data_IF_855832250242
#
_entry.id   IF_855832250242
#
_cell.length_a   1.000
_cell.length_b   1.000
_cell.length_c   1.000
_cell.angle_alpha   90.00
_cell.angle_beta   90.00
_cell.angle_gamma   90.00
#
_symmetry.space_group_name_H-M   'P 1'
#
loop_
_entity.id
_entity.type
_entity.pdbx_description
1 polymer ?
#
# COMPACT_ATOMS: atom_id res chain seq x y z
N UNK A 1 35.24 57.21 -28.01
CA UNK A 1 36.37 55.94 -27.91
C UNK A 1 36.95 55.90 -26.32
N UNK A 2 35.89 55.15 -25.82
CA UNK A 2 35.69 53.83 -26.26
C UNK A 2 35.19 53.41 -25.00
N UNK A 3 34.02 52.67 -25.00
CA UNK A 3 33.44 51.86 -23.98
C UNK A 3 34.02 50.76 -24.02
N UNK A 4 34.11 50.36 -22.26
CA UNK A 4 33.93 48.76 -22.11
C UNK A 4 33.45 49.01 -20.75
N UNK A 5 31.93 48.46 -21.12
CA UNK A 5 31.26 47.64 -20.06
C UNK A 5 32.08 46.23 -19.89
N UNK A 6 32.52 46.28 -18.48
CA UNK A 6 32.58 44.13 -18.44
C UNK A 6 31.54 43.82 -17.20
N UNK A 7 30.24 43.75 -17.69
CA UNK A 7 29.18 42.85 -16.57
C UNK A 7 30.04 41.15 -17.16
N UNK A 8 30.60 40.64 -16.33
CA UNK A 8 30.90 39.12 -16.35
C UNK A 8 29.61 38.46 -15.59
N UNK A 9 28.74 38.70 -16.08
CA UNK A 9 27.36 37.74 -16.28
C UNK A 9 27.36 36.63 -17.00
N UNK A 10 27.57 35.89 -16.24
CA UNK A 10 27.78 34.57 -16.47
C UNK A 10 26.32 33.88 -17.73
N UNK A 11 26.09 33.58 -18.52
CA UNK A 11 24.61 33.64 -18.82
C UNK A 11 23.93 32.23 -18.88
N UNK A 12 25.27 31.65 -17.35
CA UNK A 12 24.15 30.63 -17.07
C UNK A 12 23.49 30.54 -16.06
N UNK A 13 22.72 31.45 -16.03
CA UNK A 13 21.38 32.39 -14.80
C UNK A 13 21.49 30.88 -13.46
N UNK A 14 21.86 31.07 -12.41
CA UNK A 14 21.67 30.64 -11.49
C UNK A 14 20.57 29.42 -11.43
N UNK A 15 20.82 28.62 -11.73
CA UNK A 15 19.50 27.54 -11.59
C UNK A 15 19.53 27.61 -9.80
N UNK A 16 18.91 27.92 -9.33
CA UNK A 16 18.67 27.78 -7.73
C UNK A 16 17.62 26.78 -7.78
N UNK A 17 18.65 25.49 -7.56
CA UNK A 17 17.66 24.40 -7.25
C UNK A 17 16.46 24.50 -5.84
N UNK A 18 15.71 25.36 -6.11
CA UNK A 18 14.79 25.17 -5.08
C UNK A 18 14.44 24.04 -4.84
N UNK A 19 14.75 23.06 -3.99
CA UNK A 19 14.28 22.12 -2.94
C UNK A 19 13.63 20.66 -3.43
N UNK A 20 14.44 19.96 -3.70
CA UNK A 20 14.15 18.46 -3.91
C UNK A 20 13.01 18.47 -3.15
N UNK A 21 11.99 18.38 -3.72
CA UNK A 21 10.64 18.16 -2.77
C UNK A 21 10.55 17.26 -1.84
N UNK A 22 10.56 16.85 -0.54
CA UNK A 22 11.06 16.07 0.60
C UNK A 22 9.98 14.93 0.05
N UNK A 23 9.98 13.51 0.10
CA UNK A 23 9.26 12.53 -0.32
C UNK A 23 8.19 12.09 0.22
N UNK A 24 7.86 13.16 1.53
CA UNK A 24 6.53 12.81 1.81
C UNK A 24 5.61 14.13 2.41
N UNK A 25 6.44 15.02 1.42
CA UNK A 25 5.13 17.07 1.61
C UNK A 25 4.14 16.84 0.73
N UNK A 26 3.36 17.04 1.47
CA UNK A 26 1.83 17.38 0.36
C UNK A 26 2.18 18.67 -0.38
N UNK A 27 1.29 18.26 -1.45
CA UNK A 27 1.13 19.01 -2.83
C UNK A 27 1.23 20.51 -2.57
N UNK A 28 1.78 21.06 -2.89
CA UNK A 28 1.80 22.87 -2.90
C UNK A 28 0.06 23.09 -3.73
N UNK A 29 -0.13 23.92 -3.89
CA UNK A 29 -1.58 24.70 -4.51
C UNK A 29 -0.96 24.80 -6.01
N UNK A 30 0.00 26.00 -5.88
CA UNK A 30 0.68 25.63 -7.39
C UNK A 30 1.03 24.43 -8.25
N UNK A 31 1.27 23.61 -7.81
CA UNK A 31 1.81 22.43 -7.98
C UNK A 31 0.59 21.61 -8.88
N UNK A 32 -0.54 21.28 -7.79
CA UNK A 32 -1.44 20.83 -7.65
C UNK A 32 -2.25 20.92 -9.08
N UNK A 33 -2.40 22.58 -9.39
CA UNK A 33 -2.89 23.55 -10.30
C UNK A 33 -2.42 23.16 -11.76
N UNK A 34 -0.92 22.68 -11.86
CA UNK A 34 -0.51 22.49 -12.87
C UNK A 34 -1.10 21.14 -13.17
N UNK A 35 -0.87 19.56 -12.49
CA UNK A 35 -1.41 18.55 -12.60
C UNK A 35 -3.15 18.53 -13.07
N UNK A 36 -4.18 19.60 -12.88
CA UNK A 36 -5.10 19.54 -12.67
C UNK A 36 -5.71 19.72 -14.00
N UNK A 37 -4.68 21.00 -14.32
CA UNK A 37 -4.75 21.51 -16.21
C UNK A 37 -4.01 20.45 -16.99
N UNK A 38 -3.10 19.27 -16.68
CA UNK A 38 -2.40 18.61 -17.38
C UNK A 38 -3.27 16.81 -17.51
N UNK A 39 -4.14 17.07 -16.46
CA UNK A 39 -5.34 16.17 -16.23
C UNK A 39 -6.56 16.50 -17.33
N UNK A 40 -6.96 17.54 -17.20
CA UNK A 40 -7.74 17.97 -18.61
C UNK A 40 -7.10 18.04 -19.61
N UNK A 41 -6.07 18.07 -20.05
CA UNK A 41 -5.93 18.15 -21.15
C UNK A 41 -5.67 16.72 -21.84
N UNK A 42 -5.19 16.22 -20.70
CA UNK A 42 -5.32 14.36 -21.51
C UNK A 42 -6.95 13.80 -21.81
N UNK A 43 -7.86 14.50 -21.63
CA UNK A 43 -9.09 14.42 -22.01
C UNK A 43 -9.91 15.37 -23.26
N UNK A 44 -10.99 14.97 -23.89
CA UNK A 44 -11.54 16.20 -24.65
C UNK A 44 -12.69 17.22 -23.97
N UNK A 45 -12.44 18.39 -24.34
CA UNK A 45 -13.35 19.45 -23.39
C UNK A 45 -14.45 18.80 -23.53
N UNK A 46 -15.22 18.54 -24.67
CA UNK A 46 -16.66 18.75 -24.76
C UNK A 46 -16.74 18.00 -23.73
N UNK A 47 -16.49 16.51 -22.83
CA UNK A 47 -17.47 16.16 -21.57
C UNK A 47 -17.18 17.07 -20.74
N UNK A 48 -17.14 18.01 -20.75
CA UNK A 48 -17.13 19.05 -19.14
C UNK A 48 -17.48 20.31 -19.23
N UNK A 49 -18.85 20.52 -18.76
CA UNK A 49 -19.65 21.34 -18.35
C UNK A 49 -19.04 22.60 -18.00
N UNK A 50 -18.50 22.46 -16.64
CA UNK A 50 -17.70 23.62 -15.75
C UNK A 50 -16.30 23.28 -15.86
N UNK A 51 -15.20 23.75 -16.46
CA UNK A 51 -13.82 22.96 -16.31
C UNK A 51 -13.07 23.76 -15.15
N UNK A 52 -13.39 25.19 -15.08
CA UNK A 52 -12.86 25.94 -13.60
C UNK A 52 -13.46 25.24 -12.21
N UNK A 53 -14.74 24.61 -12.27
CA UNK A 53 -14.95 24.26 -10.89
C UNK A 53 -14.41 22.79 -11.10
N UNK A 54 -14.40 21.80 -12.18
CA UNK A 54 -14.25 20.91 -12.08
C UNK A 54 -12.47 21.08 -11.22
N UNK A 55 -11.83 21.82 -12.27
CA UNK A 55 -10.10 22.05 -11.78
C UNK A 55 -10.07 22.36 -10.51
N UNK A 56 -10.69 23.26 -9.62
CA UNK A 56 -10.69 23.65 -8.34
C UNK A 56 -11.21 22.34 -7.32
N UNK A 57 -11.80 22.04 -7.69
CA UNK A 57 -11.88 20.66 -6.80
C UNK A 57 -10.71 19.70 -6.90
N UNK A 58 -10.78 19.42 -8.24
CA UNK A 58 -9.01 18.01 -8.45
C UNK A 58 -8.07 18.95 -7.52
N UNK A 59 -7.71 20.41 -7.55
CA UNK A 59 -6.91 20.91 -7.27
C UNK A 59 -6.97 20.85 -5.31
N UNK A 60 -8.21 20.99 -5.30
CA UNK A 60 -8.19 20.67 -3.73
C UNK A 60 -8.37 19.23 -2.98
N UNK A 61 -8.47 18.76 -3.97
CA UNK A 61 -8.72 16.55 -3.90
C UNK A 61 -6.70 16.17 -3.57
N UNK A 62 -5.57 17.29 -4.83
CA UNK A 62 -4.51 16.58 -5.05
C UNK A 62 -3.60 17.25 -4.12
N UNK A 63 -4.20 18.07 -3.04
CA UNK A 63 -3.37 19.20 -2.25
C UNK A 63 -3.34 18.32 -0.82
N UNK A 64 -4.46 17.31 -0.54
CA UNK A 64 -4.55 16.33 0.29
C UNK A 64 -3.69 15.05 0.25
N UNK A 65 -2.78 15.03 -0.87
CA UNK A 65 -2.26 13.47 -1.06
C UNK A 65 -0.22 14.12 -1.40
N UNK A 66 0.88 13.56 -1.27
CA UNK A 66 1.61 13.94 -1.38
C UNK A 66 2.21 13.97 -2.64
N UNK A 67 3.14 14.77 -3.22
CA UNK A 67 3.73 15.63 -4.25
C UNK A 67 4.21 14.02 -5.53
N UNK A 68 4.64 13.31 -5.02
CA UNK A 68 4.88 12.24 -5.70
C UNK A 68 3.94 11.24 -6.46
N UNK A 69 2.57 11.02 -4.98
CA UNK A 69 1.23 10.60 -5.24
C UNK A 69 0.59 11.02 -6.79
N UNK A 70 0.53 12.33 -6.42
CA UNK A 70 -0.08 13.45 -7.68
C UNK A 70 0.57 13.31 -9.20
N UNK A 71 1.85 13.08 -9.18
CA UNK A 71 2.61 13.56 -10.31
C UNK A 71 2.66 11.95 -10.94
N UNK A 72 2.43 10.63 -9.73
CA UNK A 72 2.32 9.31 -10.38
C UNK A 72 1.23 8.71 -11.23
N UNK A 73 -0.45 9.76 -10.63
CA UNK A 73 -1.45 9.65 -10.70
C UNK A 73 -1.75 10.40 -12.47
N UNK A 74 -1.27 11.74 -12.40
CA UNK A 74 -1.29 12.48 -13.55
C UNK A 74 -0.42 11.85 -14.92
N UNK A 75 0.29 11.02 -14.44
CA UNK A 75 1.40 10.55 -15.66
C UNK A 75 0.58 9.81 -16.74
N UNK A 76 0.69 10.63 -18.03
CA UNK A 76 -0.01 10.16 -19.00
C UNK A 76 0.46 8.76 -19.41
N UNK A 77 1.61 8.15 -19.35
CA UNK A 77 1.92 6.76 -19.34
C UNK A 77 1.48 5.46 -18.91
N UNK A 78 1.58 6.01 -17.76
CA UNK A 78 0.93 4.91 -16.38
C UNK A 78 -0.47 5.04 -15.36
N UNK A 79 -0.96 6.67 -15.33
CA UNK A 79 -1.35 7.41 -14.95
C UNK A 79 -2.99 7.12 -14.98
N UNK A 80 -3.96 8.01 -14.74
CA UNK A 80 -5.45 8.28 -15.17
C UNK A 80 -5.82 7.93 -16.60
N UNK A 81 -5.10 8.62 -17.05
CA UNK A 81 -5.42 8.76 -18.82
C UNK A 81 -5.05 7.50 -19.74
N UNK A 82 -4.07 6.51 -18.92
CA UNK A 82 -4.06 5.11 -19.62
C UNK A 82 -5.41 4.19 -19.00
N UNK A 83 -5.23 4.47 -17.99
CA UNK A 83 -6.43 3.70 -17.10
C UNK A 83 -7.91 3.88 -17.81
N UNK A 84 -8.34 5.23 -17.77
CA UNK A 84 -9.79 5.26 -18.60
C UNK A 84 -9.59 5.77 -19.90
N UNK A 85 -10.81 5.01 -20.57
CA UNK A 85 -11.18 5.31 -21.94
C UNK A 85 -12.08 7.44 -21.71
N UNK A 86 -12.70 7.13 -20.72
CA UNK A 86 -13.35 8.92 -20.56
C UNK A 86 -13.30 9.63 -19.58
N UNK A 87 -13.67 10.81 -19.25
CA UNK A 87 -13.53 11.42 -18.58
C UNK A 87 -13.48 11.04 -17.50
N UNK A 88 -12.91 11.25 -16.23
CA UNK A 88 -12.82 10.67 -14.59
C UNK A 88 -13.93 11.11 -14.08
N UNK A 89 -14.68 11.01 -12.96
CA UNK A 89 -15.33 11.53 -12.16
C UNK A 89 -14.16 12.12 -10.92
N UNK A 90 -14.80 13.20 -9.84
CA UNK A 90 -13.71 13.13 -8.58
C UNK A 90 -13.77 11.94 -7.81
N UNK A 91 -14.59 10.45 -7.50
CA UNK A 91 -14.20 10.25 -7.27
C UNK A 91 -13.19 9.15 -7.54
N UNK A 92 -13.50 9.16 -8.78
CA UNK A 92 -12.31 8.02 -9.81
C UNK A 92 -11.22 8.47 -9.56
N UNK A 93 -10.68 10.01 -9.45
CA UNK A 93 -9.32 10.45 -8.99
C UNK A 93 -9.27 10.65 -7.91
N UNK A 94 -10.17 10.49 -6.56
CA UNK A 94 -9.45 10.60 -5.67
C UNK A 94 -9.74 8.76 -5.03
N UNK A 95 -9.96 8.02 -5.58
CA UNK A 95 -9.74 6.48 -5.28
C UNK A 95 -8.27 6.35 -6.06
N UNK A 96 -8.00 6.43 -7.17
CA UNK A 96 -6.64 6.38 -7.63
C UNK A 96 -5.64 7.09 -6.59
N UNK A 97 -5.74 8.23 -6.09
CA UNK A 97 -4.97 8.66 -5.10
C UNK A 97 -4.48 8.29 -4.56
N UNK A 98 -6.08 7.37 -3.53
CA UNK A 98 -5.54 6.80 -2.09
C UNK A 98 -4.98 5.50 -2.29
N UNK A 99 -5.47 5.02 -3.77
CA UNK A 99 -4.49 3.53 -4.42
C UNK A 99 -3.55 3.65 -4.53
N UNK A 100 -2.46 4.64 -4.71
CA UNK A 100 -1.54 5.11 -5.68
C UNK A 100 -0.57 5.24 -4.12
N UNK A 101 -1.54 5.74 -3.25
CA UNK A 101 -0.54 6.40 -1.85
C UNK A 101 -0.79 5.08 -1.22
N UNK A 102 -1.56 4.23 -1.03
CA UNK A 102 -1.33 2.82 -0.20
C UNK A 102 -0.10 1.90 -0.80
N UNK A 103 -0.07 2.11 -2.29
CA UNK A 103 1.42 1.36 -2.35
C UNK A 103 2.70 1.78 -2.32
N UNK A 104 2.55 3.42 -2.48
CA UNK A 104 3.48 3.86 -1.56
C UNK A 104 4.09 3.53 -0.14
N UNK A 105 2.82 3.51 0.68
CA UNK A 105 3.03 3.71 1.90
C UNK A 105 3.26 1.88 2.19
N UNK A 106 2.88 0.64 1.27
CA UNK A 106 3.61 -0.67 1.52
C UNK A 106 4.99 -0.33 0.70
N UNK A 107 5.52 0.29 0.10
CA UNK A 107 6.49 0.32 -0.41
C UNK A 107 7.56 0.29 0.88
N UNK A 108 7.34 1.62 1.48
CA UNK A 108 8.05 2.02 2.36
C UNK A 108 8.16 1.57 3.80
N UNK A 109 7.04 0.64 3.62
CA UNK A 109 6.87 -0.12 4.58
C UNK A 109 7.75 -1.43 4.59
N UNK A 110 7.77 -2.38 3.23
CA UNK A 110 8.94 -3.13 2.97
C UNK A 110 10.32 -2.44 3.09
N UNK A 111 10.88 -1.77 2.55
CA UNK A 111 11.98 -1.29 2.60
C UNK A 111 12.24 -0.86 3.87
N UNK A 112 11.59 -0.62 5.21
CA UNK A 112 11.90 -0.31 6.31
C UNK A 112 11.62 -1.65 7.62
N UNK A 113 10.84 -2.74 6.59
CA UNK A 113 10.78 -4.01 7.16
C UNK A 113 12.55 -4.52 7.67
N UNK A 114 12.49 -4.78 9.29
CA UNK A 114 14.12 -5.05 9.54
C UNK A 114 14.93 -3.83 10.09
N UNK A 115 14.36 -3.15 9.71
CA UNK A 115 15.67 -1.62 10.08
C UNK A 115 15.29 -1.25 11.29
N UNK A 116 14.25 -1.33 11.90
CA UNK A 116 14.39 -0.89 13.30
C UNK A 116 14.59 -1.95 14.44
N UNK A 117 14.59 -3.26 13.70
CA UNK A 117 15.21 -4.71 14.65
C UNK A 117 16.65 -4.15 14.79
N UNK A 118 17.15 -3.81 16.13
CA UNK A 118 18.40 -4.32 16.78
C UNK A 118 18.86 -5.51 15.99
N UNK A 119 20.06 -5.03 15.72
CA UNK A 119 21.35 -6.12 15.31
C UNK A 119 20.80 -7.54 16.78
N UNK A 120 21.00 -8.81 16.09
CA UNK A 120 20.34 -9.36 17.50
C UNK A 120 21.39 -9.69 18.09
N UNK A 121 21.41 -9.54 19.70
CA UNK A 121 22.39 -9.44 20.53
C UNK A 121 23.59 -11.09 20.14
N UNK A 122 24.78 -10.75 19.87
CA UNK A 122 25.13 -12.19 20.21
C UNK A 122 24.72 -13.15 21.47
N UNK A 123 24.32 -14.25 20.77
CA UNK A 123 23.58 -15.19 21.84
C UNK A 123 24.91 -16.13 22.51
N UNK A 124 25.82 -14.89 22.91
CA UNK A 124 27.10 -15.55 23.86
C UNK A 124 26.41 -15.97 25.69
N UNK A 125 25.50 -16.07 25.44
CA UNK A 125 24.70 -16.88 27.00
C UNK A 125 23.74 -18.14 26.40
N UNK A 126 23.14 -18.39 25.28
CA UNK A 126 22.57 -19.15 24.99
C UNK A 126 23.18 -20.34 25.30
N UNK A 127 22.45 -21.65 26.43
CA UNK A 127 22.76 -22.50 26.96
C UNK A 127 23.09 -23.58 26.07
N UNK A 128 24.06 -24.16 26.18
CA UNK A 128 24.64 -25.34 25.11
C UNK A 128 23.78 -26.70 25.11
N UNK A 129 24.00 -27.26 24.44
CA UNK A 129 22.64 -28.57 24.16
C UNK A 129 22.99 -29.64 25.81
N UNK A 130 23.92 -29.44 25.96
CA UNK A 130 24.56 -30.30 27.39
C UNK A 130 23.86 -29.30 28.17
N UNK A 131 24.12 -28.28 28.82
CA UNK A 131 23.60 -27.61 29.44
C UNK A 131 21.70 -27.67 29.42
N UNK A 132 21.11 -27.68 28.71
CA UNK A 132 19.75 -27.51 28.48
C UNK A 132 19.73 -29.18 28.83
N UNK A 133 20.26 -30.23 28.68
CA UNK A 133 19.94 -31.62 28.82
C UNK A 133 19.72 -31.83 30.05
N UNK A 134 21.00 -30.76 31.22
CA UNK A 134 20.95 -31.11 32.51
C UNK A 134 20.13 -30.38 33.04
N UNK A 135 19.88 -29.36 32.64
CA UNK A 135 18.45 -28.67 33.08
C UNK A 135 17.03 -29.29 33.10
N UNK A 136 16.99 -29.77 32.13
CA UNK A 136 15.17 -30.44 31.91
C UNK A 136 15.22 -31.83 31.38
N UNK A 137 16.88 -32.28 31.90
CA UNK A 137 17.06 -34.11 31.48
C UNK A 137 16.76 -34.20 30.01
N UNK A 138 17.09 -35.59 29.52
CA UNK A 138 17.21 -36.09 28.28
C UNK A 138 16.61 -35.45 27.41
N UNK A 139 15.25 -35.44 28.02
CA UNK A 139 14.10 -35.16 27.12
C UNK A 139 13.30 -33.72 27.26
N UNK A 140 14.08 -33.25 27.61
CA UNK A 140 14.04 -31.72 27.43
C UNK A 140 12.78 -30.96 27.84
N UNK A 141 12.70 -31.58 29.28
CA UNK A 141 11.05 -31.90 30.28
C UNK A 141 9.85 -32.13 29.04
N UNK A 142 9.93 -32.66 28.21
CA UNK A 142 8.73 -32.94 27.55
C UNK A 142 8.42 -34.56 28.54
N UNK A 143 7.23 -34.69 28.52
CA UNK A 143 7.10 -36.36 29.45
C UNK A 143 6.98 -37.20 27.61
N UNK A 144 8.29 -38.30 27.90
CA UNK A 144 7.79 -39.25 27.24
C UNK A 144 6.84 -40.17 28.16
N UNK A 145 5.62 -40.18 27.68
CA UNK A 145 4.40 -40.91 27.75
C UNK A 145 5.40 -42.26 26.79
N UNK A 146 5.55 -43.04 27.65
CA UNK A 146 6.10 -44.50 27.29
C UNK A 146 4.76 -44.68 25.94
N UNK A 147 5.11 -44.46 25.08
CA UNK A 147 3.99 -45.18 24.15
C UNK A 147 4.42 -46.47 23.72
N UNK A 148 4.81 -47.52 24.78
CA UNK A 148 5.08 -48.87 23.89
C UNK A 148 3.83 -49.39 24.02
N UNK A 149 2.83 -48.56 23.11
CA UNK A 149 1.99 -49.72 22.42
C UNK A 149 1.48 -48.94 21.48
N UNK A 150 1.44 -49.80 19.96
CA UNK A 150 1.16 -48.78 18.68
C UNK A 150 -0.34 -48.67 18.69
N UNK A 151 -0.40 -47.42 19.33
CA UNK A 151 -1.71 -46.65 18.95
C UNK A 151 -1.57 -45.65 17.97
N UNK A 152 -1.08 -45.29 16.82
CA UNK A 152 -1.65 -44.49 15.70
C UNK A 152 -2.67 -43.14 16.65
N UNK A 153 -2.19 -42.49 17.32
CA UNK A 153 -3.17 -41.78 17.81
C UNK A 153 -3.70 -41.28 16.52
N UNK A 154 -5.17 -42.09 16.60
CA UNK A 154 -5.95 -41.20 15.52
C UNK A 154 -5.94 -39.34 15.78
N UNK A 155 -5.46 -38.31 14.47
CA UNK A 155 -6.01 -37.31 14.65
C UNK A 155 -7.33 -37.09 14.82
N UNK A 156 -8.22 -36.23 15.81
CA UNK A 156 -8.97 -36.12 15.94
C UNK A 156 -9.91 -36.26 14.94
N UNK A 157 -10.44 -37.39 14.35
CA UNK A 157 -11.30 -37.69 13.08
C UNK A 157 -11.75 -36.29 13.07
N UNK A 158 -11.47 -35.34 12.69
CA UNK A 158 -12.25 -33.92 12.22
C UNK A 158 -13.29 -34.10 11.44
N UNK A 159 -14.25 -34.50 11.89
CA UNK A 159 -15.49 -35.03 10.99
C UNK A 159 -16.12 -33.47 10.61
N UNK A 160 -15.81 -33.54 9.30
CA UNK A 160 -16.23 -32.10 8.76
C UNK A 160 -17.99 -32.80 8.98
N UNK A 161 -18.78 -31.67 9.25
CA UNK A 161 -20.07 -32.12 9.50
C UNK A 161 -20.29 -32.28 7.98
N UNK A 162 -21.38 -33.73 7.42
CA UNK A 162 -21.74 -33.41 6.22
C UNK A 162 -22.42 -32.42 5.60
N UNK A 163 -22.77 -32.48 4.67
CA UNK A 163 -23.43 -31.42 4.13
C UNK A 163 -25.19 -31.51 4.80
N UNK A 164 -25.43 -32.40 4.86
CA UNK A 164 -27.10 -32.81 5.74
C UNK A 164 -26.81 -32.20 7.16
N UNK A 165 -25.68 -32.91 8.00
CA UNK A 165 -25.57 -32.07 9.00
C UNK A 165 -25.69 -30.21 9.43
N UNK A 166 -24.85 -29.99 8.28
CA UNK A 166 -24.75 -28.69 8.02
C UNK A 166 -25.75 -27.29 7.91
N UNK A 167 -26.78 -28.31 7.25
CA UNK A 167 -28.25 -27.64 6.91
C UNK A 167 -29.12 -27.91 7.70
N UNK A 168 -29.28 -28.67 8.77
CA UNK A 168 -29.31 -29.31 10.01
C UNK A 168 -29.29 -28.37 10.98
N UNK A 169 -28.21 -27.66 11.11
CA UNK A 169 -27.04 -26.85 12.21
C UNK A 169 -28.09 -25.47 11.52
N UNK A 170 -27.75 -24.66 10.10
CA UNK A 170 -27.79 -23.87 10.57
C UNK A 170 -29.70 -23.74 10.40
N UNK A 171 -30.39 -24.53 10.34
CA UNK A 171 -32.05 -24.54 10.47
C UNK A 171 -32.25 -24.37 11.33
N UNK A 172 -31.26 -24.97 12.53
CA UNK A 172 -31.51 -25.10 14.26
C UNK A 172 -31.07 -23.45 15.01
N UNK A 173 -30.25 -23.11 14.03
CA UNK A 173 -29.54 -21.21 14.93
C UNK A 173 -30.40 -20.23 13.64
N UNK A 174 -31.16 -20.70 12.88
CA UNK A 174 -32.27 -19.49 12.06
C UNK A 174 -30.91 -18.95 10.56
N UNK A 175 -29.88 -19.56 10.56
CA UNK A 175 -29.02 -19.06 9.59
C UNK A 175 -29.54 -19.84 8.17
N UNK A 176 -30.16 -20.58 7.93
CA UNK A 176 -30.59 -21.55 6.47
C UNK A 176 -30.84 -20.47 5.31
N UNK A 177 -31.06 -18.89 5.79
CA UNK A 177 -31.70 -17.76 4.82
C UNK A 177 -30.85 -17.49 3.82
N UNK A 178 -29.34 -17.16 4.27
CA UNK A 178 -28.12 -16.68 3.67
C UNK A 178 -27.54 -17.47 2.45
N UNK A 179 -28.04 -18.65 1.86
CA UNK A 179 -27.53 -19.38 0.96
C UNK A 179 -28.33 -18.83 -0.25
N UNK A 180 -28.70 -17.82 -0.53
CA UNK A 180 -29.80 -17.34 -1.88
C UNK A 180 -29.11 -18.42 -3.11
N UNK A 181 -29.62 -19.33 -4.06
CA UNK A 181 -29.14 -20.20 -4.72
C UNK A 181 -29.05 -19.17 -6.31
N UNK A 182 -27.99 -19.47 -6.58
CA UNK A 182 -27.70 -18.92 -8.04
C UNK A 182 -28.15 -19.80 -8.61
N UNK A 183 -29.37 -20.06 -9.40
CA UNK A 183 -29.48 -20.87 -10.17
C UNK A 183 -29.12 -19.97 -11.97
N UNK A 184 -28.87 -21.28 -12.79
CA UNK A 184 -28.60 -20.39 -14.09
C UNK A 184 -29.11 -19.80 -14.96
#
# INVERSE_FOLDING_TARGET
>A
MSDEDQTNGNPFGKFSMHGSPQPNSKTSQSDATKFAKLLLGSYSRAEIDDPEVFAAAVVRIFCHYPFEVVVQVCDPVFGLATKLKWFPTLAEIKSECTAVSAEFAHRERRKNLGKSISPPEDRKGRPTMAELKAKYGPNWGIAQEDKLSGAIMNKPDFKCMTNEQLAEHYKKYGLGCLIKKSQE
#
